data_IF_618053462257
#
_entry.id   IF_618053462257
#
_cell.length_a   1.000
_cell.length_b   1.000
_cell.length_c   1.000
_cell.angle_alpha   90.00
_cell.angle_beta   90.00
_cell.angle_gamma   90.00
#
_symmetry.space_group_name_H-M   'P 1'
#
loop_
_entity.id
_entity.type
_entity.pdbx_description
1 polymer ?
#
# COMPACT_ATOMS: atom_id res chain seq x y z
N UNK A 1 -9.94 -62.70 -73.30
CA UNK A 1 -8.47 -62.74 -72.66
C UNK A 1 -8.79 -61.23 -71.70
N UNK A 2 -8.95 -61.28 -70.49
CA UNK A 2 -8.61 -60.02 -69.17
C UNK A 2 -9.44 -59.32 -69.37
N UNK A 3 -10.71 -60.17 -67.98
CA UNK A 3 -10.92 -59.22 -67.00
C UNK A 3 -10.73 -58.29 -66.16
N UNK A 4 -10.18 -57.37 -66.18
CA UNK A 4 -10.00 -56.54 -64.37
C UNK A 4 -10.41 -55.26 -64.33
N UNK A 5 -10.76 -54.56 -63.28
CA UNK A 5 -11.28 -53.38 -63.54
C UNK A 5 -11.90 -52.92 -61.79
N UNK A 6 -11.45 -53.00 -60.69
CA UNK A 6 -11.23 -53.03 -59.36
C UNK A 6 -12.51 -51.92 -58.78
N UNK A 7 -12.87 -52.30 -58.13
CA UNK A 7 -14.55 -51.26 -57.11
C UNK A 7 -13.36 -50.52 -56.08
N UNK A 8 -13.51 -49.33 -56.39
CA UNK A 8 -12.70 -48.69 -55.74
C UNK A 8 -13.75 -47.69 -54.39
N UNK A 9 -13.62 -48.22 -53.43
CA UNK A 9 -14.75 -47.93 -51.96
C UNK A 9 -14.06 -46.58 -51.83
N UNK A 10 -14.55 -45.42 -51.84
CA UNK A 10 -14.20 -44.22 -51.24
C UNK A 10 -14.58 -44.29 -49.48
N UNK A 11 -13.47 -44.13 -49.07
CA UNK A 11 -13.73 -43.77 -47.45
C UNK A 11 -13.93 -42.46 -47.40
N UNK A 12 -15.05 -42.04 -46.89
CA UNK A 12 -15.03 -41.39 -46.16
C UNK A 12 -14.98 -40.79 -45.22
N UNK A 13 -13.87 -39.46 -45.18
CA UNK A 13 -13.40 -39.26 -43.97
C UNK A 13 -14.31 -38.04 -43.20
N UNK A 14 -14.78 -38.91 -42.12
CA UNK A 14 -15.78 -37.69 -41.36
C UNK A 14 -15.04 -36.75 -41.18
N UNK A 15 -15.91 -35.59 -40.99
CA UNK A 15 -14.86 -34.25 -39.87
C UNK A 15 -14.81 -35.16 -38.50
N UNK A 16 -13.48 -35.05 -37.93
CA UNK A 16 -13.53 -35.01 -36.28
C UNK A 16 -14.38 -34.00 -35.91
N UNK A 17 -15.03 -34.29 -34.59
CA UNK A 17 -15.88 -32.83 -34.29
C UNK A 17 -15.15 -32.68 -33.74
N UNK A 18 -15.34 -30.94 -34.17
CA UNK A 18 -14.36 -30.26 -32.91
C UNK A 18 -15.24 -29.79 -32.33
N UNK A 19 -14.43 -30.51 -31.06
CA UNK A 19 -15.22 -29.89 -30.00
C UNK A 19 -15.02 -27.85 -29.39
N UNK A 20 -16.34 -27.58 -29.58
CA UNK A 20 -15.99 -26.29 -29.32
C UNK A 20 -15.83 -26.11 -27.84
N UNK A 21 -14.61 -26.14 -27.67
CA UNK A 21 -13.96 -25.47 -25.76
C UNK A 21 -14.35 -24.22 -25.75
N UNK A 22 -15.83 -23.52 -25.53
CA UNK A 22 -15.79 -22.11 -25.09
C UNK A 22 -14.67 -22.07 -23.90
N UNK A 23 -14.03 -21.55 -23.68
CA UNK A 23 -13.47 -20.76 -22.67
C UNK A 23 -13.08 -19.41 -22.95
N UNK A 24 -13.25 -18.39 -21.85
CA UNK A 24 -12.71 -17.26 -21.47
C UNK A 24 -11.41 -17.18 -22.30
N UNK A 25 -11.07 -16.48 -22.81
CA UNK A 25 -10.16 -16.01 -23.60
C UNK A 25 -8.88 -15.40 -22.72
N UNK A 26 -8.83 -14.74 -21.58
CA UNK A 26 -8.26 -14.56 -20.04
C UNK A 26 -7.81 -16.14 -19.38
N UNK A 27 -8.73 -16.84 -19.43
CA UNK A 27 -8.25 -18.50 -19.33
C UNK A 27 -7.46 -18.73 -19.93
N UNK A 28 -6.76 -18.93 -20.93
CA UNK A 28 -5.84 -19.17 -21.76
C UNK A 28 -4.72 -18.94 -21.65
N UNK A 29 -3.67 -20.02 -20.97
CA UNK A 29 -2.40 -19.56 -21.17
C UNK A 29 -1.26 -19.25 -22.13
N UNK A 30 -1.43 -18.41 -23.08
CA UNK A 30 -0.64 -18.34 -24.00
C UNK A 30 0.68 -17.58 -23.87
N UNK A 31 1.80 -18.20 -24.83
CA UNK A 31 3.69 -17.50 -24.60
C UNK A 31 3.33 -16.06 -24.64
N UNK A 32 2.56 -15.40 -24.62
CA UNK A 32 2.67 -13.64 -24.76
C UNK A 32 1.93 -13.55 -22.90
N UNK A 33 0.91 -14.15 -22.83
CA UNK A 33 0.26 -13.66 -20.94
C UNK A 33 0.52 -14.65 -20.25
N UNK A 34 1.38 -15.45 -20.48
CA UNK A 34 2.27 -16.17 -18.94
C UNK A 34 3.06 -16.06 -18.35
N UNK A 35 4.05 -14.36 -18.57
CA UNK A 35 4.67 -13.57 -17.49
C UNK A 35 3.11 -12.59 -17.06
N UNK A 36 1.95 -12.33 -17.10
CA UNK A 36 1.45 -11.28 -16.61
C UNK A 36 0.39 -12.27 -15.48
N UNK A 37 0.18 -13.27 -15.47
CA UNK A 37 -0.85 -14.15 -14.58
C UNK A 37 0.44 -15.18 -13.91
N UNK A 38 1.79 -15.15 -14.01
CA UNK A 38 2.74 -16.18 -13.51
C UNK A 38 2.61 -16.10 -11.86
N UNK A 39 2.03 -14.86 -11.29
CA UNK A 39 2.01 -14.83 -10.05
C UNK A 39 0.76 -15.22 -9.10
N UNK A 40 -0.41 -15.86 -10.28
CA UNK A 40 -1.83 -16.46 -9.82
C UNK A 40 -2.16 -17.06 -9.72
N UNK A 41 -2.79 -17.25 -8.31
CA UNK A 41 -2.31 -18.68 -7.41
C UNK A 41 -4.04 -19.16 -7.24
N UNK A 42 -4.53 -20.39 -6.62
CA UNK A 42 -5.58 -21.02 -6.27
C UNK A 42 -5.97 -21.22 -4.75
N UNK A 43 -5.02 -20.22 -4.08
CA UNK A 43 -4.63 -20.94 -2.09
C UNK A 43 -5.97 -20.37 -1.53
N UNK A 44 -6.65 -20.58 -0.74
CA UNK A 44 -7.26 -19.88 0.35
C UNK A 44 -7.41 -18.56 0.65
N UNK A 45 -8.31 -17.71 1.31
CA UNK A 45 -7.65 -16.14 1.55
C UNK A 45 -6.58 -16.36 2.91
N UNK A 46 -6.74 -17.03 3.69
CA UNK A 46 -5.70 -17.18 4.47
C UNK A 46 -4.21 -17.80 3.97
N UNK A 47 -4.26 -18.74 3.11
CA UNK A 47 -3.17 -18.78 2.37
C UNK A 47 -2.75 -18.29 1.72
N UNK A 48 -3.08 -17.13 0.69
CA UNK A 48 -2.45 -16.44 -0.17
C UNK A 48 -2.05 -15.12 0.70
N UNK A 49 -2.76 -15.22 1.97
CA UNK A 49 -2.24 -14.20 3.05
C UNK A 49 -1.63 -14.73 4.17
N UNK A 50 -0.95 -15.64 3.92
CA UNK A 50 -0.37 -16.27 4.77
C UNK A 50 1.01 -15.20 5.71
N UNK A 51 1.43 -15.78 7.10
CA UNK A 51 2.13 -15.30 7.81
C UNK A 51 3.07 -14.16 7.55
N UNK A 52 4.18 -15.28 6.78
CA UNK A 52 5.49 -14.76 5.99
C UNK A 52 5.18 -13.46 4.95
N UNK A 53 3.72 -13.62 4.13
CA UNK A 53 3.38 -12.65 3.27
C UNK A 53 3.16 -11.53 3.75
N UNK A 54 1.99 -11.51 4.73
CA UNK A 54 1.88 -10.35 5.62
C UNK A 54 2.82 -9.64 6.36
N UNK A 55 3.69 -10.40 6.72
CA UNK A 55 5.08 -9.39 7.35
C UNK A 55 6.09 -9.05 6.20
N UNK A 56 5.87 -9.67 5.03
CA UNK A 56 6.73 -9.02 4.16
C UNK A 56 6.08 -8.12 3.79
N UNK A 57 4.99 -7.95 3.92
CA UNK A 57 3.97 -6.41 3.16
C UNK A 57 3.95 -5.26 3.86
N UNK A 58 3.87 -5.80 5.24
CA UNK A 58 3.74 -4.81 6.32
C UNK A 58 5.07 -4.18 6.38
N UNK A 59 6.68 -5.14 6.31
CA UNK A 59 7.17 -4.24 6.23
C UNK A 59 7.95 -3.19 5.20
N UNK A 60 7.32 -3.91 4.13
CA UNK A 60 7.55 -2.68 2.82
C UNK A 60 6.36 -1.50 2.71
N UNK A 61 5.63 -1.98 3.43
CA UNK A 61 4.55 -0.84 3.39
C UNK A 61 4.62 0.52 4.90
N UNK A 62 5.38 -0.30 5.72
CA UNK A 62 5.49 0.57 6.84
C UNK A 62 7.36 1.57 6.06
N UNK A 63 7.89 1.00 5.41
CA UNK A 63 9.49 1.91 4.89
C UNK A 63 8.68 2.53 3.71
N UNK A 64 7.48 2.26 2.69
CA UNK A 64 7.09 2.97 1.89
C UNK A 64 6.43 4.59 2.33
N UNK A 65 5.72 4.42 3.62
CA UNK A 65 4.69 5.38 4.41
C UNK A 65 6.20 6.20 5.04
N UNK A 66 7.09 5.28 5.41
CA UNK A 66 7.94 6.48 6.52
C UNK A 66 8.90 7.41 5.24
N UNK A 67 9.17 6.46 4.49
CA UNK A 67 10.43 7.11 3.42
C UNK A 67 9.74 8.04 1.75
N UNK A 68 8.26 7.89 1.65
CA UNK A 68 7.52 8.34 0.59
C UNK A 68 6.64 9.42 1.08
N UNK A 69 6.70 11.21 0.64
CA UNK A 69 6.14 11.94 1.11
C UNK A 69 4.15 11.54 0.40
N UNK A 70 4.22 11.30 0.07
CA UNK A 70 2.50 11.24 -0.93
C UNK A 70 2.15 9.85 0.08
N UNK A 71 2.61 9.04 0.53
CA UNK A 71 2.26 7.79 1.26
C UNK A 71 2.01 8.10 2.51
N UNK A 72 3.14 9.26 3.17
CA UNK A 72 2.43 9.71 4.62
C UNK A 72 1.18 10.22 4.69
N UNK A 73 1.43 11.09 3.35
CA UNK A 73 0.60 12.20 3.47
C UNK A 73 -1.09 11.65 3.30
N UNK A 74 -1.17 10.29 2.05
CA UNK A 74 -2.55 9.90 2.36
C UNK A 74 -3.16 8.85 3.08
N UNK A 75 -1.80 8.16 4.20
CA UNK A 75 -2.53 7.74 5.20
C UNK A 75 -2.56 8.74 6.34
N UNK A 76 -2.28 9.92 6.24
CA UNK A 76 -2.73 10.96 7.57
C UNK A 76 -4.31 11.31 7.65
N UNK A 77 -3.84 11.66 5.80
CA UNK A 77 -5.38 12.07 5.70
C UNK A 77 -6.20 11.35 6.10
N UNK A 78 -6.39 10.07 5.33
CA UNK A 78 -7.28 8.63 5.95
C UNK A 78 -7.32 8.69 7.20
N UNK A 79 -6.72 8.76 8.22
CA UNK A 79 -6.50 8.71 9.46
C UNK A 79 -7.47 10.20 10.08
N UNK A 80 -6.86 10.69 9.59
CA UNK A 80 -7.09 12.31 10.48
C UNK A 80 -8.82 12.43 9.58
N UNK A 81 -9.76 11.93 8.26
CA UNK A 81 -10.64 12.34 7.87
C UNK A 81 -11.64 11.46 8.89
N UNK A 82 -11.12 10.03 8.90
CA UNK A 82 -11.86 8.97 9.16
C UNK A 82 -12.57 9.27 10.78
N UNK A 83 -11.38 9.29 11.72
CA UNK A 83 -11.36 9.79 13.05
C UNK A 83 -11.74 11.18 13.35
N UNK A 84 -11.60 11.97 12.53
CA UNK A 84 -11.73 13.85 13.11
C UNK A 84 -11.07 14.12 14.29
N UNK A 85 -12.04 14.68 14.94
CA UNK A 85 -12.18 14.80 16.60
C UNK A 85 -11.91 13.76 17.61
N UNK A 86 -12.74 12.57 17.34
CA UNK A 86 -13.01 11.42 17.93
C UNK A 86 -14.50 11.06 17.78
N UNK A 87 -14.96 9.90 18.25
CA UNK A 87 -16.37 9.05 18.27
C UNK A 87 -17.06 10.63 19.05
N UNK A 88 -18.12 10.91 18.83
CA UNK A 88 -19.14 11.35 19.89
C UNK A 88 -20.32 10.44 20.16
N UNK A 89 -20.74 10.22 21.64
CA UNK A 89 -22.10 9.72 22.12
C UNK A 89 -23.09 10.83 22.02
N UNK A 90 -24.31 9.93 21.48
CA UNK A 90 -25.51 10.68 21.14
C UNK A 90 -26.54 9.36 22.31
N UNK A 91 -26.55 9.82 23.26
CA UNK A 91 -28.13 9.17 23.98
C UNK A 91 -29.65 9.32 23.56
N UNK A 92 -30.18 8.83 23.20
CA UNK A 92 -31.48 8.41 22.82
C UNK A 92 -32.44 7.95 24.09
N UNK A 93 -32.48 8.35 25.43
CA UNK A 93 -33.12 7.67 25.98
C UNK A 93 -34.27 8.97 26.58
N UNK A 94 -35.36 8.62 27.42
CA UNK A 94 -36.12 10.03 27.59
C UNK A 94 -35.99 10.76 28.58
N UNK A 95 -35.32 10.39 28.93
CA UNK A 95 -34.15 11.47 30.61
C UNK A 95 -33.23 12.39 29.70
N UNK A 96 -33.26 13.61 29.38
CA UNK A 96 -32.51 14.61 28.91
C UNK A 96 -31.35 14.47 29.78
N UNK A 97 -31.79 14.64 30.87
CA UNK A 97 -30.35 15.20 32.22
C UNK A 97 -29.37 14.09 31.88
N UNK A 98 -30.30 12.97 32.45
CA UNK A 98 -29.72 11.46 31.76
C UNK A 98 -28.46 11.69 31.29
N UNK A 99 -29.03 11.43 30.07
CA UNK A 99 -28.46 11.39 28.48
C UNK A 99 -27.23 12.38 28.37
N UNK A 100 -27.49 13.95 29.04
CA UNK A 100 -25.99 15.13 29.27
C UNK A 100 -25.05 14.42 30.46
N UNK A 101 -25.41 13.80 31.09
CA UNK A 101 -24.49 13.55 32.19
C UNK A 101 -23.65 12.52 31.37
N UNK A 102 -24.03 11.73 30.85
CA UNK A 102 -23.78 9.98 30.64
C UNK A 102 -22.55 10.76 29.21
N UNK A 103 -23.11 11.53 28.62
CA UNK A 103 -22.55 12.25 27.46
C UNK A 103 -20.95 12.88 28.06
N UNK A 104 -22.02 13.78 28.80
CA UNK A 104 -20.45 14.33 29.07
C UNK A 104 -19.15 13.67 30.28
N UNK A 105 -19.29 12.54 30.23
CA UNK A 105 -18.56 11.56 31.42
C UNK A 105 -17.88 10.52 30.16
N UNK A 106 -18.43 10.35 29.46
CA UNK A 106 -18.30 9.66 27.77
C UNK A 106 -16.88 10.91 27.24
N UNK A 107 -16.97 11.80 26.83
CA UNK A 107 -16.08 12.58 26.27
C UNK A 107 -15.04 13.06 27.35
N UNK A 108 -15.57 13.16 29.07
CA UNK A 108 -14.14 12.74 29.78
C UNK A 108 -13.49 11.80 30.05
N UNK A 109 -13.93 10.63 29.83
CA UNK A 109 -13.32 9.17 29.95
C UNK A 109 -12.43 9.23 28.38
N UNK A 110 -13.13 9.67 27.44
CA UNK A 110 -12.19 9.43 26.10
C UNK A 110 -11.45 10.54 25.99
N UNK A 111 -11.59 11.18 26.16
CA UNK A 111 -10.15 12.31 26.40
C UNK A 111 -9.11 12.18 27.54
N UNK A 112 -9.19 11.58 28.51
CA UNK A 112 -8.12 10.82 29.46
C UNK A 112 -7.63 9.93 28.67
N UNK A 113 -8.31 8.49 27.91
CA UNK A 113 -7.76 7.90 27.32
C UNK A 113 -6.94 7.79 26.24
N UNK A 114 -7.25 9.17 25.67
CA UNK A 114 -6.80 9.90 24.29
C UNK A 114 -6.95 8.98 23.21
N UNK A 115 -8.78 8.86 22.88
CA UNK A 115 -9.55 7.75 22.33
C UNK A 115 -9.37 8.26 21.22
N UNK A 116 -9.74 9.38 20.49
CA UNK A 116 -9.12 9.58 19.38
C UNK A 116 -8.19 9.79 18.81
N UNK A 117 -6.50 9.72 19.54
CA UNK A 117 -5.38 9.82 19.24
C UNK A 117 -5.36 7.95 19.11
N UNK A 118 -5.38 7.47 19.95
CA UNK A 118 -5.50 5.86 19.48
C UNK A 118 -6.34 5.42 18.39
N UNK A 119 -7.94 6.22 17.61
CA UNK A 119 -8.27 5.47 16.59
C UNK A 119 -7.33 5.67 15.38
N UNK A 120 -6.41 7.12 15.55
CA UNK A 120 -6.11 7.57 14.17
C UNK A 120 -4.86 6.46 14.31
N UNK A 121 -4.15 6.17 15.23
CA UNK A 121 -3.26 5.15 14.86
C UNK A 121 -3.32 3.99 14.25
N UNK A 122 -4.41 3.25 14.98
CA UNK A 122 -5.28 2.08 14.23
C UNK A 122 -6.05 2.29 12.95
N UNK A 123 -6.14 3.59 12.66
CA UNK A 123 -6.68 3.66 10.93
C UNK A 123 -5.60 3.75 10.48
N UNK A 124 -4.07 4.30 10.56
CA UNK A 124 -3.43 4.37 10.11
C UNK A 124 -2.64 2.88 10.24
N UNK A 125 -2.22 1.75 11.12
CA UNK A 125 -1.74 0.81 11.02
C UNK A 125 -2.85 -0.04 10.30
N UNK A 126 -4.34 0.32 10.26
CA UNK A 126 -4.99 -0.83 8.88
C UNK A 126 -4.37 -0.62 7.87
N UNK A 127 -4.28 0.44 7.44
CA UNK A 127 -3.78 1.29 6.00
C UNK A 127 -2.17 0.87 5.55
N UNK A 128 -1.33 0.70 6.70
CA UNK A 128 -0.02 -0.05 6.68
C UNK A 128 0.59 -1.16 6.83
N UNK A 129 -0.12 -1.81 8.03
CA UNK A 129 -0.56 -3.43 8.27
C UNK A 129 -1.37 -4.28 7.73
N UNK A 130 -2.70 -3.46 7.34
CA UNK A 130 -3.65 -4.17 6.68
C UNK A 130 -4.92 -4.45 7.68
N UNK A 131 -4.36 -4.12 9.13
CA UNK A 131 -5.35 -4.67 10.41
C UNK A 131 -4.30 -4.01 11.99
N UNK A 132 -5.84 -3.27 12.57
CA UNK A 132 -5.18 -2.91 13.75
C UNK A 132 -5.88 -3.67 15.37
N UNK A 133 -4.60 -3.87 16.00
CA UNK A 133 -5.90 -4.39 17.06
C UNK A 133 -5.48 -3.29 18.86
N UNK A 134 -6.56 -3.62 19.39
CA UNK A 134 -6.94 -2.78 21.00
C UNK A 134 -7.28 -3.51 22.00
N UNK A 135 -6.55 -4.09 22.78
CA UNK A 135 -7.38 -4.68 23.93
C UNK A 135 -7.79 -3.68 24.90
N UNK A 136 -8.93 -4.12 25.29
CA UNK A 136 -10.04 -3.34 26.20
C UNK A 136 -9.28 -4.11 27.61
N UNK A 137 -8.73 -3.13 28.30
CA UNK A 137 -7.60 -3.59 29.76
C UNK A 137 -8.36 -2.45 31.03
N UNK A 138 -8.25 -3.01 32.12
CA UNK A 138 -8.25 -2.14 33.14
C UNK A 138 -7.48 -1.62 33.46
N UNK A 139 -7.18 0.01 33.15
CA UNK A 139 -6.19 0.89 33.94
C UNK A 139 -6.75 1.22 35.05
N UNK A 140 -6.10 0.98 36.26
CA UNK A 140 -6.55 1.66 37.67
C UNK A 140 -6.12 3.23 37.88
N UNK A 141 -4.88 3.47 36.90
CA UNK A 141 -4.39 4.75 37.03
C UNK A 141 -4.98 5.75 36.26
N UNK A 142 -6.32 6.14 35.64
CA UNK A 142 -6.83 6.81 34.91
C UNK A 142 -7.70 7.55 35.87
N UNK A 143 -7.65 8.99 35.72
CA UNK A 143 -8.35 9.75 36.73
C UNK A 143 -9.97 10.09 36.14
N UNK A 144 -10.62 8.74 36.20
CA UNK A 144 -11.96 8.70 35.46
C UNK A 144 -12.79 7.92 36.35
N UNK A 145 -13.68 7.69 36.27
CA UNK A 145 -14.85 6.77 37.32
C UNK A 145 -14.69 5.26 36.72
N UNK A 146 -14.56 5.37 34.95
CA UNK A 146 -14.16 4.27 33.88
C UNK A 146 -13.18 3.59 34.14
N UNK A 147 -12.50 2.70 34.84
CA UNK A 147 -10.89 2.37 34.32
C UNK A 147 -10.64 1.36 33.17
N UNK A 148 -11.61 1.31 32.57
CA UNK A 148 -11.36 0.80 30.97
C UNK A 148 -10.37 1.74 29.87
N UNK A 149 -9.33 0.94 29.21
CA UNK A 149 -8.84 1.82 28.41
C UNK A 149 -8.36 0.64 27.32
N UNK A 150 -8.39 1.48 26.22
CA UNK A 150 -8.00 0.30 24.87
C UNK A 150 -6.33 0.47 24.80
N UNK A 151 -5.89 -0.75 24.86
CA UNK A 151 -4.28 -0.58 25.02
C UNK A 151 -3.89 -1.43 23.70
N UNK A 152 -3.50 -0.37 22.53
CA UNK A 152 -3.18 -0.82 21.16
C UNK A 152 -1.77 -2.18 21.09
N UNK A 153 -2.02 -2.78 20.50
CA UNK A 153 -0.79 -3.74 20.04
C UNK A 153 -0.61 -3.81 18.86
N UNK A 154 0.80 -3.86 18.27
CA UNK A 154 0.73 -3.99 17.01
C UNK A 154 0.64 -5.70 16.55
N UNK A 155 -0.06 -5.69 15.32
CA UNK A 155 -0.60 -6.83 14.22
C UNK A 155 0.53 -7.73 14.83
N UNK A 156 1.83 -7.92 14.17
CA UNK A 156 3.09 -8.44 14.38
C UNK A 156 3.38 -9.79 16.02
N UNK A 157 2.16 -8.67 17.44
CA UNK A 157 2.65 -9.26 18.40
C UNK A 157 0.68 -10.32 18.64
N UNK A 158 0.09 -10.39 17.69
CA UNK A 158 -0.91 -11.36 17.61
C UNK A 158 -0.23 -12.47 16.88
N UNK A 159 0.49 -13.49 17.25
CA UNK A 159 1.22 -14.69 16.08
C UNK A 159 0.75 -16.26 16.82
N UNK A 160 0.91 -16.85 16.51
CA UNK A 160 0.75 -18.39 16.53
C UNK A 160 1.87 -18.80 17.67
N UNK A 161 1.74 -19.12 19.34
CA UNK A 161 2.98 -19.39 19.64
C UNK A 161 3.65 -20.98 19.37
N UNK A 162 4.61 -21.01 19.37
CA UNK A 162 5.31 -22.55 19.15
C UNK A 162 4.58 -23.90 19.69
N UNK A 163 4.11 -23.27 20.41
CA UNK A 163 3.35 -24.90 21.75
C UNK A 163 2.28 -25.15 21.29
N UNK A 164 1.35 -24.18 20.40
CA UNK A 164 0.11 -24.52 19.73
C UNK A 164 0.32 -24.89 18.27
N UNK A 165 1.53 -25.10 17.45
CA UNK A 165 1.82 -25.12 15.97
C UNK A 165 1.02 -26.47 15.55
N UNK A 166 1.00 -27.61 16.80
CA UNK A 166 0.90 -28.83 16.52
C UNK A 166 -0.62 -28.99 16.51
N UNK A 167 -1.33 -27.86 16.70
CA UNK A 167 -3.14 -28.32 17.39
C UNK A 167 -3.52 -27.15 16.22
N UNK A 168 -3.55 -27.07 15.06
CA UNK A 168 -4.29 -26.00 14.01
C UNK A 168 -5.66 -25.98 14.06
N UNK A 169 -6.40 -27.19 14.44
CA UNK A 169 -8.14 -28.02 13.45
C UNK A 169 -8.81 -26.63 13.50
N UNK A 170 -8.68 -25.57 14.58
CA UNK A 170 -9.19 -24.40 14.54
C UNK A 170 -8.67 -22.73 14.81
N UNK A 171 -7.40 -22.79 14.62
CA UNK A 171 -6.44 -21.64 14.67
C UNK A 171 -5.84 -21.09 13.65
N UNK A 172 -5.41 -19.64 13.19
CA UNK A 172 -5.08 -19.21 12.41
C UNK A 172 -4.15 -17.69 12.76
N UNK A 173 -2.98 -17.92 12.67
CA UNK A 173 -1.61 -17.27 13.02
C UNK A 173 -2.54 -16.20 14.40
N UNK A 174 -2.33 -16.66 15.87
CA UNK A 174 -2.85 -16.20 17.02
C UNK A 174 -4.10 -15.89 16.76
N UNK A 175 -5.08 -16.37 16.25
CA UNK A 175 -6.72 -16.55 16.32
C UNK A 175 -6.92 -18.08 16.56
N UNK A 176 -7.59 -17.82 17.57
CA UNK A 176 -8.63 -19.40 17.89
C UNK A 176 -10.15 -18.99 17.47
N UNK A 177 -10.76 -20.19 16.81
CA UNK A 177 -12.03 -20.08 16.30
C UNK A 177 -12.78 -21.29 17.00
N UNK A 178 -14.36 -20.51 17.76
CA UNK A 178 -15.14 -21.65 17.48
C UNK A 178 -15.15 -22.30 16.31
N UNK A 179 -16.28 -23.58 16.43
CA UNK A 179 -16.54 -24.38 15.34
C UNK A 179 -17.65 -23.68 14.35
N UNK A 180 -18.05 -22.37 14.76
CA UNK A 180 -18.55 -21.69 13.85
C UNK A 180 -17.67 -20.26 12.84
N UNK A 181 -16.38 -20.62 13.32
CA UNK A 181 -15.57 -19.44 12.68
C UNK A 181 -15.81 -17.83 13.35
N UNK A 182 -16.40 -18.20 14.63
CA UNK A 182 -16.03 -16.42 15.36
C UNK A 182 -14.96 -16.67 16.31
N UNK A 183 -13.77 -15.93 16.16
CA UNK A 183 -13.13 -15.55 16.84
C UNK A 183 -13.04 -15.57 18.62
N UNK A 184 -12.36 -16.52 18.96
CA UNK A 184 -12.86 -16.97 20.63
C UNK A 184 -11.59 -16.40 21.50
N UNK A 185 -10.47 -16.70 21.02
CA UNK A 185 -9.62 -16.34 22.05
C UNK A 185 -8.16 -15.53 20.26
N UNK A 186 -7.76 -14.47 21.28
CA UNK A 186 -5.99 -14.18 20.75
C UNK A 186 -5.09 -14.77 21.69
N UNK A 187 -3.97 -14.90 20.89
CA UNK A 187 -2.49 -15.20 21.06
C UNK A 187 -1.75 -13.63 21.17
N UNK A 188 -1.30 -13.26 21.98
CA UNK A 188 -0.85 -11.79 22.52
C UNK A 188 0.70 -12.25 22.61
N UNK A 189 1.67 -12.24 22.09
CA UNK A 189 3.19 -12.01 22.38
C UNK A 189 3.18 -10.58 23.77
N UNK A 190 4.05 -11.65 24.91
CA UNK A 190 4.67 -10.46 25.87
C UNK A 190 5.44 -9.10 25.16
N UNK A 191 6.47 -9.36 24.40
CA UNK A 191 7.27 -8.45 23.88
C UNK A 191 7.09 -8.90 22.48
N UNK A 192 7.34 -7.23 22.00
CA UNK A 192 7.11 -7.47 20.31
C UNK A 192 8.36 -8.39 19.97
N UNK A 193 7.82 -9.34 18.31
CA UNK A 193 9.16 -9.68 18.19
C UNK A 193 9.93 -8.97 17.76
N UNK A 194 10.32 -7.33 17.12
CA UNK A 194 11.26 -6.88 16.83
C UNK A 194 11.85 -6.38 17.69
N UNK A 195 11.53 -6.49 19.20
CA UNK A 195 11.73 -5.61 20.32
C UNK A 195 13.36 -6.21 20.15
N UNK A 196 14.41 -5.62 21.42
CA UNK A 196 15.83 -5.77 21.61
C UNK A 196 15.77 -6.43 22.81
N UNK A 197 14.73 -7.01 23.09
CA UNK A 197 14.87 -8.24 24.60
C UNK A 197 15.71 -9.61 24.59
N UNK A 198 16.62 -9.78 25.29
CA UNK A 198 17.06 -10.86 25.24
C UNK A 198 16.38 -12.12 25.37
N UNK A 199 15.65 -11.95 26.04
CA UNK A 199 14.18 -13.51 26.08
C UNK A 199 13.82 -13.66 25.07
N UNK A 200 13.95 -15.26 24.16
CA UNK A 200 13.81 -15.70 23.31
C UNK A 200 12.78 -16.67 23.52
N UNK A 201 11.33 -16.48 24.95
CA UNK A 201 10.57 -17.19 24.84
C UNK A 201 9.54 -16.68 24.44
N UNK A 202 8.76 -17.01 23.32
CA UNK A 202 7.12 -16.45 22.76
C UNK A 202 6.27 -16.45 23.80
N UNK A 203 6.85 -16.17 25.11
CA UNK A 203 5.85 -16.09 26.47
C UNK A 203 4.71 -15.00 25.74
N UNK A 204 3.46 -15.69 25.62
CA UNK A 204 2.11 -15.20 25.09
C UNK A 204 1.10 -15.15 26.13
N UNK A 205 0.36 -14.16 26.06
CA UNK A 205 -1.41 -14.09 26.70
C UNK A 205 -2.20 -14.55 25.66
N UNK A 206 -3.00 -15.53 26.44
CA UNK A 206 -4.34 -15.02 25.43
C UNK A 206 -5.29 -14.11 26.33
N UNK A 207 -6.42 -13.94 24.94
CA UNK A 207 -6.97 -12.87 25.48
C UNK A 207 -8.06 -12.97 24.65
N UNK A 208 -9.32 -12.95 25.68
CA UNK A 208 -10.53 -13.41 25.03
C UNK A 208 -11.00 -12.72 24.52
N UNK A 209 -12.27 -13.22 23.50
CA UNK A 209 -12.07 -12.11 21.68
C UNK A 209 -13.15 -11.06 22.39
N UNK A 210 -14.03 -11.15 23.14
CA UNK A 210 -15.21 -9.92 23.76
C UNK A 210 -14.14 -8.73 24.32
N UNK A 211 -12.99 -9.04 24.70
CA UNK A 211 -11.95 -8.01 25.17
C UNK A 211 -11.08 -7.93 23.96
N UNK A 212 -11.46 -8.22 22.94
CA UNK A 212 -10.36 -7.54 21.70
C UNK A 212 -11.20 -6.90 20.59
N UNK A 213 -10.57 -5.60 20.25
CA UNK A 213 -10.69 -4.80 18.85
C UNK A 213 -9.72 -5.97 18.30
N UNK A 214 -10.42 -6.20 17.60
CA UNK A 214 -9.79 -6.58 15.92
C UNK A 214 -9.97 -5.86 14.63
N UNK A 215 -9.69 -5.16 14.32
CA UNK A 215 -9.61 -3.73 13.23
C UNK A 215 -8.86 -3.82 11.80
N UNK A 216 -10.08 -5.00 10.94
CA UNK A 216 -9.36 -5.51 9.45
C UNK A 216 -10.97 -5.21 8.93
N UNK A 217 -10.15 -5.34 7.34
CA UNK A 217 -11.45 -5.30 6.47
C UNK A 217 -11.02 -7.13 5.63
N UNK A 218 -12.25 -7.87 5.29
CA UNK A 218 -12.09 -8.80 4.57
C UNK A 218 -12.64 -8.68 3.40
N UNK A 219 -11.79 -8.65 2.20
CA UNK A 219 -12.11 -8.91 0.90
C UNK A 219 -12.15 -10.32 0.43
N UNK A 220 -11.86 -11.19 1.02
CA UNK A 220 -12.19 -12.19 0.55
C UNK A 220 -12.98 -13.25 1.74
N UNK A 221 -13.62 -14.25 1.26
CA UNK A 221 -14.52 -15.22 1.97
C UNK A 221 -13.44 -15.83 2.72
N UNK A 222 -13.49 -16.37 4.41
CA UNK A 222 -12.72 -17.07 5.04
C UNK A 222 -11.47 -16.23 5.53
N UNK A 223 -11.20 -14.77 5.39
CA UNK A 223 -9.60 -14.36 5.40
C UNK A 223 -9.95 -13.93 7.00
N UNK A 224 -9.12 -14.60 7.68
CA UNK A 224 -8.94 -14.45 9.37
C UNK A 224 -7.94 -12.63 9.46
N UNK A 225 -7.20 -12.39 8.92
CA UNK A 225 -6.01 -11.43 8.74
C UNK A 225 -6.01 -10.80 7.58
N UNK A 226 -5.66 -8.95 8.04
CA UNK A 226 -5.60 -8.02 7.54
C UNK A 226 -4.34 -7.95 6.46
N UNK A 227 -4.25 -7.65 4.97
CA UNK A 227 -3.52 -7.25 4.27
C UNK A 227 -3.70 -5.44 4.09
N UNK A 228 -2.12 -4.98 4.05
CA UNK A 228 -2.26 -3.53 3.83
C UNK A 228 -2.88 -3.08 3.35
N UNK A 229 -3.69 -1.94 3.03
CA UNK A 229 -4.92 -1.41 1.92
C UNK A 229 -4.20 -0.79 0.96
N UNK A 230 -2.69 -0.11 1.09
CA UNK A 230 -1.77 0.22 0.13
C UNK A 230 -1.05 -1.08 -0.96
N UNK A 231 -0.92 -2.33 -0.33
CA UNK A 231 -0.61 -3.46 -1.25
C UNK A 231 -0.27 -3.43 -2.74
N UNK A 232 -1.48 -2.83 -4.00
CA UNK A 232 -1.94 -2.74 -4.51
C UNK A 232 -0.68 -1.57 -5.26
N UNK A 233 -0.31 -0.42 -4.76
CA UNK A 233 0.24 0.73 -5.04
C UNK A 233 1.89 0.77 -4.48
N UNK A 234 2.32 -0.30 -3.89
CA UNK A 234 3.58 -0.59 -3.25
C UNK A 234 4.67 -0.21 -4.42
N UNK A 235 4.56 -1.18 -5.58
CA UNK A 235 5.51 -0.62 -6.56
C UNK A 235 5.17 0.69 -7.15
N UNK A 236 4.08 1.28 -7.49
CA UNK A 236 3.60 2.65 -7.71
C UNK A 236 4.87 3.65 -7.19
N UNK A 237 4.28 3.29 -5.62
CA UNK A 237 5.08 4.47 -4.52
C UNK A 237 6.48 4.41 -4.84
N UNK A 238 7.30 3.12 -4.91
CA UNK A 238 8.48 3.22 -5.27
C UNK A 238 9.04 2.95 -6.18
N UNK A 239 8.43 2.83 -7.32
CA UNK A 239 8.26 3.61 -8.62
C UNK A 239 8.49 5.12 -8.98
N UNK A 240 7.81 5.87 -8.48
CA UNK A 240 7.53 7.23 -8.73
C UNK A 240 9.22 8.22 -7.79
N UNK A 241 9.10 7.44 -6.52
CA UNK A 241 10.20 8.18 -5.98
C UNK A 241 11.42 7.82 -6.53
N UNK A 242 11.46 6.47 -7.46
CA UNK A 242 12.92 6.56 -7.91
C UNK A 242 12.57 7.11 -9.26
N UNK A 243 11.59 7.61 -10.21
CA UNK A 243 11.60 8.37 -11.02
C UNK A 243 11.69 9.96 -10.90
N UNK A 244 11.00 10.34 -9.57
CA UNK A 244 11.35 11.61 -9.14
C UNK A 244 13.05 12.06 -8.94
N UNK A 245 13.25 10.54 -8.11
CA UNK A 245 14.90 10.81 -8.14
C UNK A 245 16.21 11.38 -9.04
N UNK A 246 15.58 10.29 -10.60
CA UNK A 246 15.51 10.08 -11.42
C UNK A 246 16.19 11.34 -12.18
N UNK A 247 15.14 12.37 -12.15
CA UNK A 247 14.52 13.60 -13.08
C UNK A 247 15.57 14.92 -12.27
N UNK A 248 15.65 14.72 -10.58
CA UNK A 248 16.29 15.25 -10.08
C UNK A 248 17.57 15.81 -10.42
N UNK A 249 18.29 13.95 -10.60
CA UNK A 249 19.76 13.90 -10.45
C UNK A 249 20.26 14.52 -12.21
N UNK A 250 19.09 14.32 -13.19
CA UNK A 250 19.41 14.35 -14.38
C UNK A 250 19.17 15.88 -14.45
N UNK A 251 18.34 16.47 -13.82
CA UNK A 251 18.68 18.07 -13.70
C UNK A 251 19.82 18.77 -13.24
N UNK A 252 20.19 18.41 -11.75
CA UNK A 252 21.68 18.25 -11.81
C UNK A 252 22.53 17.97 -12.16
N UNK A 253 22.83 16.62 -13.11
CA UNK A 253 23.93 16.49 -13.95
C UNK A 253 23.57 17.91 -15.07
N UNK A 254 22.65 17.97 -16.09
CA UNK A 254 22.39 19.08 -16.88
C UNK A 254 22.89 20.68 -16.25
N UNK A 255 22.97 20.83 -14.62
CA UNK A 255 23.34 21.89 -14.47
C UNK A 255 25.14 22.34 -14.16
N UNK A 256 25.54 21.11 -13.58
CA UNK A 256 27.16 20.55 -12.96
C UNK A 256 28.00 20.39 -14.58
N UNK A 257 27.40 20.02 -15.66
CA UNK A 257 28.18 20.12 -17.08
C UNK A 257 27.81 21.38 -17.76
N UNK A 258 28.68 22.47 -17.28
CA UNK A 258 28.04 23.45 -17.93
C UNK A 258 28.90 23.15 -19.64
N UNK A 259 29.47 22.67 -20.31
CA UNK A 259 30.26 22.41 -21.36
C UNK A 259 31.17 21.23 -21.33
N UNK A 260 31.04 20.59 -22.81
CA UNK A 260 31.93 19.71 -23.38
C UNK A 260 33.16 20.90 -24.32
N UNK A 261 34.09 20.45 -24.40
CA UNK A 261 34.76 20.83 -25.65
C UNK A 261 35.08 19.88 -26.33
N UNK A 262 34.83 20.03 -27.73
CA UNK A 262 34.63 18.87 -29.17
C UNK A 262 35.49 19.50 -29.82
N UNK A 263 35.72 19.04 -30.47
CA UNK A 263 36.68 19.23 -31.95
C UNK A 263 36.32 18.73 -33.13
N UNK A 264 35.84 19.22 -34.36
CA UNK A 264 35.28 18.34 -35.35
C UNK A 264 36.26 18.34 -36.66
N UNK A 265 37.43 18.65 -36.25
CA UNK A 265 39.15 18.49 -36.92
C UNK A 265 39.15 17.38 -37.24
N UNK A 266 39.78 16.97 -38.45
CA UNK A 266 39.77 15.80 -39.12
C UNK A 266 41.15 15.39 -38.45
N UNK A 267 41.87 14.36 -38.19
CA UNK A 267 42.60 13.39 -37.37
C UNK A 267 44.10 14.46 -37.80
N UNK A 268 44.32 15.13 -38.97
CA UNK A 268 45.79 15.78 -39.35
C UNK A 268 45.77 17.10 -38.67
N UNK A 269 44.45 17.21 -38.37
CA UNK A 269 43.98 19.38 -38.47
C UNK A 269 44.95 19.44 -37.31
N UNK A 270 45.33 21.02 -37.33
CA UNK A 270 46.42 21.93 -36.48
C UNK A 270 45.36 22.44 -35.46
N UNK A 271 44.38 21.45 -34.71
CA UNK A 271 43.53 21.56 -33.63
C UNK A 271 45.12 21.82 -32.19
N UNK A 272 44.86 22.56 -31.02
CA UNK A 272 45.77 22.72 -30.24
C UNK A 272 45.81 21.22 -29.41
N UNK A 273 47.01 20.81 -29.30
CA UNK A 273 46.89 19.26 -27.97
C UNK A 273 47.05 19.75 -26.85
N UNK A 274 45.30 19.32 -26.60
CA UNK A 274 44.91 19.50 -25.09
C UNK A 274 45.02 18.02 -24.37
N UNK A 275 45.72 17.77 -23.51
CA UNK A 275 45.74 16.35 -22.40
C UNK A 275 44.33 16.23 -22.51
N UNK A 276 43.60 14.88 -22.13
CA UNK A 276 43.05 14.01 -22.13
C UNK A 276 42.28 14.43 -20.85
N UNK A 277 41.53 14.90 -20.51
CA UNK A 277 40.78 15.58 -19.32
C UNK A 277 40.64 16.26 -18.95
N UNK A 278 41.41 17.14 -19.54
CA UNK A 278 42.04 18.80 -18.81
C UNK A 278 40.94 19.43 -18.70
N UNK A 279 40.47 20.24 -17.56
CA UNK A 279 39.67 20.93 -16.78
C UNK A 279 39.85 22.57 -17.49
N UNK A 280 38.79 23.34 -18.20
CA UNK A 280 38.97 24.92 -18.40
C UNK A 280 38.17 25.23 -17.03
N UNK A 281 38.52 25.89 -16.33
CA UNK A 281 37.65 26.81 -15.40
C UNK A 281 37.04 27.67 -15.93
N UNK A 282 35.63 27.52 -16.01
CA UNK A 282 34.75 28.58 -17.00
C UNK A 282 33.99 29.47 -15.66
N UNK A 283 34.55 30.57 -15.44
CA UNK A 283 33.89 31.75 -14.62
C UNK A 283 33.01 32.27 -14.77
N UNK A 284 31.62 31.85 -13.61
CA UNK A 284 30.49 32.23 -14.24
C UNK A 284 30.39 33.33 -14.53
N UNK A 285 28.99 34.03 -15.76
CA UNK A 285 28.72 35.53 -15.96
C UNK A 285 30.36 35.62 -17.17
N UNK A 286 31.16 34.73 -17.65
CA UNK A 286 32.50 35.55 -18.16
C UNK A 286 31.96 34.90 -19.86
N UNK A 287 32.49 35.23 -20.73
CA UNK A 287 32.57 34.85 -22.04
C UNK A 287 34.20 34.41 -22.52
N UNK A 288 34.57 33.10 -21.89
CA UNK A 288 35.91 32.62 -21.89
C UNK A 288 36.09 32.47 -23.48
N UNK A 289 37.22 32.57 -24.04
CA UNK A 289 37.93 32.38 -25.65
C UNK A 289 38.11 30.71 -25.18
N UNK A 290 38.08 30.54 -26.39
CA UNK A 290 38.11 28.69 -26.58
C UNK A 290 39.70 28.18 -27.60
N UNK A 291 40.33 27.38 -27.47
CA UNK A 291 41.34 26.90 -28.36
C UNK A 291 41.06 27.36 -29.96
N UNK A 292 42.14 27.42 -30.66
CA UNK A 292 41.66 26.91 -31.82
C UNK A 292 41.24 25.82 -32.95
N UNK A 293 39.94 25.76 -33.34
CA UNK A 293 39.26 24.14 -33.68
C UNK A 293 38.55 23.92 -32.60
N UNK A 294 38.22 24.32 -31.20
CA UNK A 294 37.68 23.48 -30.18
C UNK A 294 36.20 24.52 -30.18
N UNK A 295 34.93 23.66 -30.03
CA UNK A 295 33.88 24.05 -29.74
C UNK A 295 33.31 23.66 -28.82
N UNK A 296 32.67 24.58 -28.15
CA UNK A 296 31.18 24.35 -27.02
C UNK A 296 30.43 23.42 -27.07
N UNK A 297 30.45 22.30 -26.61
CA UNK A 297 29.22 22.17 -26.54
C UNK A 297 28.50 21.60 -24.77
N UNK A 298 27.22 22.43 -25.32
CA UNK A 298 26.68 22.27 -24.58
C UNK A 298 25.70 20.86 -23.95
N UNK A 299 25.86 20.08 -22.93
CA UNK A 299 25.21 19.00 -22.63
C UNK A 299 23.44 18.94 -22.47
N UNK A 300 22.80 19.23 -23.88
CA UNK A 300 21.42 19.12 -23.62
C UNK A 300 20.53 18.12 -22.67
N UNK A 301 20.38 18.21 -21.98
CA UNK A 301 19.44 17.08 -20.81
C UNK A 301 18.29 17.25 -21.99
N UNK A 302 17.92 16.24 -22.94
CA UNK A 302 16.45 16.21 -23.25
C UNK A 302 15.77 15.45 -22.43
N UNK A 303 15.37 15.96 -21.30
CA UNK A 303 13.91 15.39 -20.55
C UNK A 303 12.96 16.30 -21.08
N UNK A 304 12.45 15.55 -21.35
CA UNK A 304 10.86 16.34 -21.47
C UNK A 304 10.35 16.56 -20.24
N UNK A 305 10.94 17.88 -19.14
CA UNK A 305 10.54 18.54 -18.40
C UNK A 305 9.08 19.34 -17.93
N UNK A 306 7.91 19.01 -19.19
CA UNK A 306 6.93 19.50 -20.06
C UNK A 306 6.01 18.53 -19.32
N UNK A 307 6.27 17.38 -19.52
CA UNK A 307 5.12 15.94 -19.16
C UNK A 307 5.56 15.50 -17.69
N UNK A 308 6.22 15.76 -17.00
CA UNK A 308 6.73 15.26 -15.76
C UNK A 308 5.43 15.28 -14.69
N UNK A 309 4.56 16.46 -15.23
CA UNK A 309 3.89 16.71 -14.17
C UNK A 309 2.37 15.98 -14.16
N UNK A 310 2.55 16.23 -15.75
CA UNK A 310 1.18 14.99 -15.60
C UNK A 310 1.16 13.52 -15.67
N UNK A 311 2.75 13.07 -15.79
CA UNK A 311 2.94 11.82 -15.41
C UNK A 311 2.92 10.95 -13.79
N UNK A 312 3.12 11.92 -13.73
CA UNK A 312 3.24 12.22 -11.78
C UNK A 312 1.81 12.05 -11.49
N UNK A 313 0.90 13.20 -11.69
CA UNK A 313 -0.56 13.01 -11.52
C UNK A 313 -1.33 11.84 -11.81
N UNK A 314 -0.94 11.31 -13.22
CA UNK A 314 -1.60 10.07 -13.22
C UNK A 314 -1.10 8.54 -12.17
N UNK A 315 0.09 8.76 -12.29
CA UNK A 315 0.58 7.52 -11.24
C UNK A 315 -0.23 7.83 -9.79
N UNK A 316 0.29 9.04 -9.09
CA UNK A 316 -0.88 9.47 -8.24
C UNK A 316 -2.13 9.37 -8.17
N UNK A 317 -3.01 9.43 -8.75
CA UNK A 317 -4.65 9.35 -9.32
C UNK A 317 -4.70 7.39 -9.21
N UNK A 318 -3.84 7.24 -9.88
CA UNK A 318 -3.97 5.44 -9.88
C UNK A 318 -3.80 4.62 -8.05
N UNK A 319 -2.31 5.21 -7.47
CA UNK A 319 -2.37 5.17 -6.06
C UNK A 319 -3.33 5.59 -5.53
N UNK A 320 -4.15 6.77 -5.57
CA UNK A 320 -5.24 6.71 -4.84
C UNK A 320 -6.53 5.67 -5.06
N UNK A 321 -6.76 5.17 -6.11
CA UNK A 321 -7.75 4.10 -6.18
C UNK A 321 -7.59 2.76 -5.28
N UNK A 322 -6.13 2.59 -4.39
CA UNK A 322 -6.25 1.56 -3.69
C UNK A 322 -6.97 1.70 -2.26
N UNK A 323 -6.84 3.16 -1.93
CA UNK A 323 -7.68 3.53 -0.79
C UNK A 323 -8.82 4.12 -0.77
N UNK A 324 -9.77 4.13 -2.40
CA UNK A 324 -10.93 4.98 -2.53
C UNK A 324 -11.01 6.68 -2.32
N UNK A 325 -9.85 6.88 -2.41
CA UNK A 325 -9.09 8.60 -2.42
C UNK A 325 -9.36 9.34 -3.95
N UNK A 326 -10.05 10.29 -3.48
CA UNK A 326 -10.31 10.99 -4.54
C UNK A 326 -8.94 11.85 -5.00
N UNK A 327 -8.23 12.03 -6.05
CA UNK A 327 -6.89 12.76 -6.50
C UNK A 327 -6.62 14.36 -6.03
N UNK A 328 -7.64 15.06 -5.63
CA UNK A 328 -7.67 16.24 -5.26
C UNK A 328 -6.87 15.80 -3.62
N UNK A 329 -7.72 15.12 -2.93
CA UNK A 329 -7.68 14.98 -1.25
C UNK A 329 -6.54 14.14 -1.57
N UNK A 330 -5.72 13.10 -2.26
CA UNK A 330 -4.56 12.13 -2.05
C UNK A 330 -3.23 13.08 -2.32
N UNK A 331 -3.62 14.53 -3.24
CA UNK A 331 -2.51 15.22 -3.89
C UNK A 331 -2.72 16.43 -3.21
N UNK A 332 -3.58 16.82 -2.13
CA UNK A 332 -4.06 17.77 -1.60
C UNK A 332 -3.67 19.49 -2.85
N UNK A 333 -4.41 18.62 -4.15
CA UNK A 333 -4.28 19.83 -5.16
C UNK A 333 -5.59 19.82 -5.56
N UNK A 334 -6.53 20.79 -5.65
CA UNK A 334 -7.78 21.41 -5.99
C UNK A 334 -7.79 22.19 -7.14
N UNK A 335 -6.76 22.43 -8.12
CA UNK A 335 -6.37 23.32 -9.43
C UNK A 335 -7.32 23.34 -10.29
N UNK A 336 -7.46 21.81 -10.39
CA UNK A 336 -8.71 21.07 -11.37
C UNK A 336 -9.81 21.40 -11.15
N UNK A 337 -10.40 21.40 -10.19
CA UNK A 337 -11.86 21.16 -9.33
C UNK A 337 -12.41 22.23 -9.35
N UNK A 338 -13.72 22.65 -9.52
CA UNK A 338 -14.85 23.37 -9.28
C UNK A 338 -15.34 23.09 -8.07
N UNK A 339 -16.16 23.87 -7.52
CA UNK A 339 -16.98 23.25 -6.36
C UNK A 339 -17.95 22.01 -6.22
N UNK A 340 -18.58 22.14 -7.53
CA UNK A 340 -19.98 21.12 -7.58
C UNK A 340 -18.98 19.47 -7.35
N UNK A 341 -17.91 19.82 -8.54
CA UNK A 341 -17.01 18.64 -8.68
C UNK A 341 -16.89 18.00 -7.56
N UNK A 342 -15.54 19.11 -6.79
CA UNK A 342 -15.34 18.66 -5.46
C UNK A 342 -16.12 18.39 -4.32
N UNK A 343 -17.19 18.67 -4.07
CA UNK A 343 -18.22 18.01 -3.39
C UNK A 343 -18.79 16.97 -3.60
N UNK A 344 -19.03 16.65 -4.91
CA UNK A 344 -19.19 15.11 -5.24
C UNK A 344 -18.30 13.95 -5.11
N UNK A 345 -17.23 14.52 -5.26
CA UNK A 345 -15.62 13.32 -4.77
C UNK A 345 -15.93 13.48 -3.52
N UNK A 346 -16.21 14.35 -2.63
CA UNK A 346 -15.62 14.26 -1.15
C UNK A 346 -16.86 13.13 -0.57
N UNK A 347 -18.36 13.58 -0.84
CA UNK A 347 -19.82 12.86 -0.66
C UNK A 347 -19.33 11.62 -1.17
N UNK A 348 -18.73 10.84 -2.16
CA UNK A 348 -18.05 9.46 -2.46
C UNK A 348 -17.25 8.74 -1.36
N UNK A 349 -15.91 9.90 -1.55
CA UNK A 349 -15.00 9.30 -0.47
C UNK A 349 -15.36 9.09 1.08
N UNK A 350 -16.53 10.19 1.77
CA UNK A 350 -17.27 10.27 3.15
C UNK A 350 -17.86 8.48 3.00
N UNK A 351 -19.12 8.59 1.77
CA UNK A 351 -19.78 7.46 1.89
C UNK A 351 -18.75 6.19 1.96
N UNK A 352 -17.79 6.00 1.34
CA UNK A 352 -17.35 4.52 1.14
C UNK A 352 -15.88 3.90 2.55
N UNK A 353 -16.12 5.39 3.42
CA UNK A 353 -15.35 4.46 4.58
C UNK A 353 -16.16 4.23 5.36
N UNK A 354 -17.74 4.75 6.13
CA UNK A 354 -19.04 4.54 6.57
C UNK A 354 -18.86 3.10 5.92
N UNK A 355 -18.16 2.08 6.11
CA UNK A 355 -18.40 0.49 6.12
C UNK A 355 -18.59 0.03 7.59
N UNK A 356 -18.49 1.09 8.64
CA UNK A 356 -19.15 0.98 9.77
C UNK A 356 -20.78 0.57 10.26
N UNK A 357 -21.27 -0.55 9.46
CA UNK A 357 -22.54 -0.67 9.60
C UNK A 357 -21.83 -2.02 10.36
N UNK A 358 -22.30 -1.84 11.68
CA UNK A 358 -22.95 -3.43 12.47
C UNK A 358 -23.72 -4.12 11.72
N UNK A 359 -23.52 -5.18 11.15
CA UNK A 359 -24.64 -6.35 10.97
C UNK A 359 -23.99 -6.83 12.65
N UNK A 360 -24.97 -6.85 13.65
CA UNK A 360 -25.06 -7.49 14.36
C UNK A 360 -25.53 -8.88 14.49
#
# INVERSE_FOLDING_TARGET
>A
MWWFGKNKERKVIQPAGRILRARFDAAQTTADNQRHWANADSLSADGAASADVRKTLRNRSRYEIANNSYARGIVSTLANDVVGTGPRLQMLTDDDNGNGIIETEFMNWASQIRLAQKLRTMRMARASDGEAFGILAINRNLNSPVKLDLRLIEADQVTMPWSKYFNQQSQVDGIEFDEFGNPASYFVLKNHPGSMSLVFEQDYNAVDAGSMVHWFRAERPGQSRGIPEITPALPLFAQLRRYTLAVIAAAETAADFAAVLYTDSPANGEAANLEPMDVVQLEKRMATTLPDGWKLGQIEAHQPTTTYGEFKNQILNEIARCLNMPFNIAACNSSGYNYASGRLDHQTYYKSRWQFRYYR
#
